data_IF_537917799224
#
_entry.id   IF_537917799224
#
_cell.length_a   1.000
_cell.length_b   1.000
_cell.length_c   1.000
_cell.angle_alpha   90.00
_cell.angle_beta   90.00
_cell.angle_gamma   90.00
#
_symmetry.space_group_name_H-M   'P 1'
#
loop_
_entity.id
_entity.type
_entity.pdbx_description
1 polymer ?
#
# COMPACT_ATOMS: atom_id res chain seq x y z
N UNK A 1 -27.66 14.40 -11.88
CA UNK A 1 -26.68 13.86 -12.46
C UNK A 1 -25.38 13.26 -11.27
N UNK A 2 -25.55 12.43 -11.06
CA UNK A 2 -24.63 11.37 -9.96
C UNK A 2 -23.11 11.09 -10.86
N UNK A 3 -22.20 11.40 -10.75
CA UNK A 3 -20.86 11.38 -11.54
C UNK A 3 -20.51 9.86 -10.87
N UNK A 4 -20.84 8.80 -11.39
CA UNK A 4 -20.00 7.55 -10.72
C UNK A 4 -18.62 7.76 -10.80
N UNK A 5 -17.80 7.64 -9.30
CA UNK A 5 -16.33 7.59 -10.14
C UNK A 5 -15.93 6.04 -9.81
N UNK A 6 -15.64 6.11 -11.43
CA UNK A 6 -14.96 4.58 -11.44
C UNK A 6 -13.66 4.19 -10.74
N UNK A 7 -13.34 3.12 -9.89
CA UNK A 7 -12.39 3.07 -9.22
C UNK A 7 -11.44 2.49 -9.97
N UNK A 8 -10.31 3.10 -10.18
CA UNK A 8 -8.51 2.85 -11.10
C UNK A 8 -8.96 1.31 -11.03
N UNK A 9 -8.35 1.13 -12.06
CA UNK A 9 -8.35 -0.06 -12.44
C UNK A 9 -7.11 -0.47 -11.76
N UNK A 10 -6.93 -2.31 -11.46
CA UNK A 10 -6.25 -2.51 -9.88
C UNK A 10 -4.81 -2.40 -10.49
N UNK A 11 -4.36 -2.35 -11.46
CA UNK A 11 -3.03 -2.17 -11.99
C UNK A 11 -2.25 -0.29 -11.74
N UNK A 12 -3.20 0.55 -11.64
CA UNK A 12 -3.21 1.84 -11.73
C UNK A 12 -2.99 2.04 -10.19
N UNK A 13 -4.19 1.56 -9.25
CA UNK A 13 -4.32 1.40 -7.70
C UNK A 13 -2.95 0.85 -7.06
N UNK A 14 -2.33 -0.48 -7.48
CA UNK A 14 -1.06 -1.02 -6.90
C UNK A 14 -0.06 -0.23 -7.54
N UNK A 15 0.00 0.94 -8.24
CA UNK A 15 1.20 1.77 -9.01
C UNK A 15 1.32 2.97 -7.79
N UNK A 16 0.04 3.46 -7.68
CA UNK A 16 -0.51 4.47 -6.67
C UNK A 16 0.01 4.16 -5.91
N UNK A 17 0.02 3.04 -5.04
CA UNK A 17 0.00 2.91 -3.37
C UNK A 17 1.42 2.43 -3.35
N UNK A 18 2.42 1.86 -4.75
CA UNK A 18 4.14 2.21 -4.61
C UNK A 18 4.33 3.41 -4.30
N UNK A 19 3.75 4.25 -4.91
CA UNK A 19 4.27 5.81 -5.63
C UNK A 19 4.80 6.31 -3.48
N UNK A 20 3.44 5.84 -3.01
CA UNK A 20 3.32 6.40 -1.76
C UNK A 20 4.18 5.95 -0.75
N UNK A 21 4.22 4.69 -1.00
CA UNK A 21 5.39 3.55 -0.34
C UNK A 21 6.72 4.43 0.00
N UNK A 22 6.72 4.52 -1.48
CA UNK A 22 8.21 5.66 -2.15
C UNK A 22 8.51 7.18 -1.45
N UNK A 23 7.31 7.65 -1.43
CA UNK A 23 7.15 8.94 -0.86
C UNK A 23 7.25 8.83 0.73
N UNK A 24 6.82 7.50 1.62
CA UNK A 24 6.68 7.65 3.14
C UNK A 24 8.09 7.65 3.35
N UNK A 25 8.82 6.43 2.68
CA UNK A 25 9.91 5.77 2.84
C UNK A 25 11.18 6.99 2.61
N UNK A 26 10.82 7.85 2.05
CA UNK A 26 12.26 9.03 1.72
C UNK A 26 11.73 9.94 2.72
N UNK A 27 10.76 10.05 3.21
CA UNK A 27 10.03 11.14 4.46
C UNK A 27 11.36 10.26 5.58
N UNK A 28 10.90 9.22 5.64
CA UNK A 28 11.66 8.46 6.55
C UNK A 28 13.19 8.71 6.88
N UNK A 29 13.70 8.73 6.18
CA UNK A 29 15.22 8.65 5.78
C UNK A 29 15.46 9.79 6.19
N UNK A 30 14.88 11.34 5.60
CA UNK A 30 15.07 12.64 6.17
C UNK A 30 14.60 12.71 7.30
N UNK A 31 13.69 12.56 8.06
CA UNK A 31 13.66 12.28 9.61
C UNK A 31 14.68 11.59 10.66
N UNK A 32 14.60 10.46 9.67
CA UNK A 32 15.70 9.30 10.76
C UNK A 32 17.23 10.63 10.80
N UNK A 33 17.55 10.81 9.56
CA UNK A 33 18.75 11.81 9.55
C UNK A 33 18.81 13.00 10.30
N UNK A 34 17.84 13.69 10.77
CA UNK A 34 17.50 14.68 11.87
C UNK A 34 16.99 14.26 13.04
N UNK A 35 17.15 13.25 13.29
CA UNK A 35 17.45 12.51 14.95
C UNK A 35 15.42 12.37 15.28
N UNK A 36 14.61 12.53 14.91
CA UNK A 36 13.33 12.34 14.97
C UNK A 36 13.16 10.98 14.63
N UNK A 37 13.28 10.45 15.56
CA UNK A 37 13.36 8.06 15.38
C UNK A 37 11.67 8.25 15.16
N UNK A 38 10.74 8.54 16.24
CA UNK A 38 9.24 8.28 16.26
C UNK A 38 8.58 8.90 14.88
N UNK A 39 9.20 9.87 14.52
CA UNK A 39 8.45 10.46 13.13
C UNK A 39 9.30 9.53 11.99
N UNK A 40 10.41 9.02 12.16
CA UNK A 40 10.69 8.45 10.82
C UNK A 40 10.49 6.44 11.68
N UNK A 41 9.92 6.06 12.92
CA UNK A 41 9.07 5.15 12.30
C UNK A 41 8.12 4.53 12.16
N UNK A 42 6.86 5.82 12.63
CA UNK A 42 5.75 6.08 11.97
C UNK A 42 5.45 6.28 10.22
N UNK A 43 6.54 6.68 9.65
CA UNK A 43 6.36 6.74 8.27
C UNK A 43 6.82 5.74 7.44
N UNK A 44 7.75 4.52 8.15
CA UNK A 44 8.00 3.67 8.14
C UNK A 44 7.02 2.65 7.66
N UNK A 45 5.95 2.29 8.82
CA UNK A 45 4.75 1.59 9.42
C UNK A 45 4.04 2.00 7.88
N UNK A 46 3.79 3.59 7.84
CA UNK A 46 3.13 3.71 6.83
C UNK A 46 3.53 2.99 5.16
N UNK A 47 4.66 3.23 4.79
CA UNK A 47 5.44 2.38 4.01
C UNK A 47 5.19 1.26 3.83
N UNK A 48 5.53 0.63 4.60
CA UNK A 48 4.83 -0.85 4.36
C UNK A 48 3.41 -1.62 4.70
N UNK A 49 2.67 -0.16 5.21
CA UNK A 49 0.89 -0.78 4.63
C UNK A 49 1.19 -0.39 3.48
N UNK A 50 1.35 0.40 2.50
CA UNK A 50 1.14 0.67 1.13
C UNK A 50 1.89 -0.33 0.62
N UNK A 51 3.10 -0.79 0.52
CA UNK A 51 3.72 -1.96 -0.07
C UNK A 51 2.42 -3.64 0.40
N UNK A 52 1.97 -3.64 1.54
CA UNK A 52 1.30 -5.05 1.75
C UNK A 52 -0.02 -4.48 1.35
N UNK A 53 -0.61 -3.63 0.67
CA UNK A 53 -1.76 -3.43 0.10
C UNK A 53 -1.47 -3.43 -1.34
N UNK A 54 -0.35 -3.03 -2.08
CA UNK A 54 -0.08 -3.01 -3.17
C UNK A 54 0.26 -4.53 -3.94
N UNK A 55 0.68 -5.25 -2.71
CA UNK A 55 0.75 -6.90 -3.07
C UNK A 55 -0.95 -7.63 -2.86
N UNK A 56 -1.69 -6.68 -2.08
CA UNK A 56 -3.23 -7.43 -2.52
C UNK A 56 -4.10 -7.29 -3.36
N UNK A 57 -3.61 -6.28 -4.30
CA UNK A 57 -4.23 -5.52 -5.17
C UNK A 57 -4.00 -6.38 -6.41
N UNK A 58 -5.23 -7.25 -6.78
CA UNK A 58 -4.79 -8.75 -8.03
C UNK A 58 -6.29 -8.91 -7.67
N UNK A 59 -5.78 -10.23 -8.73
CA UNK A 59 -7.09 -11.42 -8.59
C UNK A 59 -6.91 -12.23 -7.52
N UNK A 60 -7.43 -12.25 -6.20
CA UNK A 60 -7.54 -12.51 -4.79
C UNK A 60 -7.90 -14.66 -5.61
N UNK A 61 -6.88 -15.00 -5.70
CA UNK A 61 -7.40 -16.50 -5.88
C UNK A 61 -7.34 -16.77 -4.49
N UNK A 62 -8.36 -17.16 -4.77
CA UNK A 62 -9.46 -18.37 -3.74
C UNK A 62 -8.99 -19.67 -4.08
N UNK A 63 -8.04 -19.95 -2.53
CA UNK A 63 -8.18 -21.62 -2.30
C UNK A 63 -9.22 -22.17 -2.00
N UNK A 64 -10.47 -22.19 -2.56
CA UNK A 64 -11.55 -23.30 -2.10
C UNK A 64 -11.12 -24.57 -2.09
N UNK A 65 -10.78 -24.67 -0.42
CA UNK A 65 -10.88 -26.16 0.23
C UNK A 65 -11.87 -27.08 -0.35
N UNK A 66 -11.55 -27.43 -1.10
CA UNK A 66 -12.81 -28.79 -1.79
C UNK A 66 -13.09 -29.70 -0.90
N UNK A 67 -14.64 -29.29 -0.41
CA UNK A 67 -15.58 -30.51 0.65
C UNK A 67 -15.12 -31.67 0.07
N UNK A 68 -14.95 -32.57 1.25
CA UNK A 68 -15.20 -34.00 1.57
C UNK A 68 -16.41 -34.57 1.33
N UNK A 69 -17.03 -34.54 0.56
CA UNK A 69 -17.96 -35.67 0.18
C UNK A 69 -17.65 -36.97 -0.11
#
# INVERSE_FOLDING_TARGET
MQATRQAPAPAARREDLLKEAGSHAAAAELAAASGEIETAARLILQSLDCERRAGSVGPQVLQLIKPRN
#
